data_IF_649667896930
#
_entry.id   IF_649667896930
#
_cell.length_a   1.000
_cell.length_b   1.000
_cell.length_c   1.000
_cell.angle_alpha   90.00
_cell.angle_beta   90.00
_cell.angle_gamma   90.00
#
_symmetry.space_group_name_H-M   'P 1'
#
loop_
_entity.id
_entity.type
_entity.pdbx_description
1 polymer ?
#
# COMPACT_ATOMS: atom_id res chain seq x y z
N UNK A 1 4.11 -4.44 -24.84
CA UNK A 1 3.23 -3.31 -23.45
C UNK A 1 5.08 -2.64 -22.81
N UNK A 2 4.37 -1.91 -21.78
CA UNK A 2 5.17 -1.62 -20.67
C UNK A 2 5.81 -2.62 -19.86
N UNK A 3 6.45 -3.36 -19.34
CA UNK A 3 6.80 -3.80 -18.42
C UNK A 3 6.49 -3.53 -17.10
N UNK A 4 5.55 -4.43 -16.27
CA UNK A 4 5.88 -4.11 -14.65
C UNK A 4 7.39 -4.13 -14.23
N UNK A 5 7.98 -3.37 -14.65
CA UNK A 5 9.21 -3.61 -14.41
C UNK A 5 9.77 -1.75 -14.01
N UNK A 6 10.08 -2.30 -12.97
CA UNK A 6 10.60 -0.13 -12.26
C UNK A 6 11.84 -0.14 -12.42
N UNK A 7 12.63 0.46 -13.27
CA UNK A 7 13.77 0.72 -13.64
C UNK A 7 13.91 1.40 -12.36
N UNK A 8 13.37 2.41 -12.48
CA UNK A 8 13.67 3.80 -11.50
C UNK A 8 12.92 3.60 -9.83
N UNK A 9 13.79 3.65 -9.04
CA UNK A 9 13.66 3.61 -7.58
C UNK A 9 12.53 4.35 -6.95
N UNK A 10 12.85 5.53 -7.68
CA UNK A 10 11.96 6.98 -7.20
C UNK A 10 10.65 7.55 -7.66
N UNK A 11 10.29 6.35 -9.08
CA UNK A 11 8.83 6.83 -9.54
C UNK A 11 8.61 6.00 -10.38
N UNK A 12 7.04 5.68 -10.79
CA UNK A 12 6.40 4.97 -11.90
C UNK A 12 6.25 5.78 -13.02
N UNK A 13 7.23 5.61 -14.69
CA UNK A 13 6.36 6.39 -15.38
C UNK A 13 5.39 6.17 -15.68
N UNK A 14 4.59 7.44 -16.17
CA UNK A 14 3.24 7.59 -16.17
C UNK A 14 2.92 7.89 -17.98
N UNK A 15 1.79 7.35 -18.40
CA UNK A 15 1.71 7.67 -19.70
C UNK A 15 2.32 8.82 -20.78
N UNK A 16 2.09 9.81 -20.23
CA UNK A 16 2.39 10.87 -20.53
C UNK A 16 3.72 11.41 -20.22
N UNK A 17 4.57 10.70 -20.17
CA UNK A 17 5.98 10.55 -19.81
C UNK A 17 6.32 11.23 -18.26
N UNK A 18 5.64 11.99 -17.54
CA UNK A 18 5.48 12.31 -16.02
C UNK A 18 5.55 10.79 -15.01
N UNK A 19 5.95 10.92 -14.15
CA UNK A 19 6.32 9.95 -12.50
C UNK A 19 5.33 9.99 -11.26
N UNK A 20 4.72 8.87 -11.31
CA UNK A 20 4.10 8.69 -9.73
C UNK A 20 4.72 8.49 -8.47
N UNK A 21 4.99 9.43 -7.84
CA UNK A 21 5.50 8.95 -6.83
C UNK A 21 4.67 8.58 -5.68
N UNK A 22 4.96 7.26 -4.66
CA UNK A 22 3.98 6.59 -3.70
C UNK A 22 4.80 6.15 -2.47
N UNK A 23 4.56 7.46 -1.59
CA UNK A 23 4.91 6.68 -0.28
C UNK A 23 4.39 5.91 0.39
N UNK A 24 4.89 5.09 1.53
CA UNK A 24 4.71 3.81 1.95
C UNK A 24 4.04 4.14 2.33
N UNK A 25 2.80 3.57 3.40
CA UNK A 25 1.88 3.60 4.28
C UNK A 25 1.22 2.81 4.51
N UNK A 26 2.27 1.69 5.44
CA UNK A 26 1.85 0.36 6.13
C UNK A 26 0.24 0.14 6.70
N UNK A 27 0.00 -0.69 6.20
CA UNK A 27 -1.52 -1.19 6.46
C UNK A 27 -2.49 -0.22 6.09
N UNK A 28 -2.14 1.50 5.17
CA UNK A 28 -2.49 2.52 5.23
C UNK A 28 -3.23 3.52 6.32
N UNK A 29 -1.90 2.97 7.30
CA UNK A 29 -1.96 4.40 7.76
C UNK A 29 -1.08 5.12 7.85
N UNK A 30 -1.51 6.32 8.26
CA UNK A 30 -0.68 7.92 8.12
C UNK A 30 -1.07 8.74 8.95
N UNK A 31 -0.14 9.47 9.71
CA UNK A 31 -0.27 10.35 10.99
C UNK A 31 -0.45 11.86 10.15
N UNK A 32 -1.64 12.52 11.08
CA UNK A 32 -2.00 13.69 10.17
C UNK A 32 -0.93 14.88 10.04
N UNK A 33 -0.05 14.64 10.75
CA UNK A 33 1.32 15.86 9.81
C UNK A 33 1.83 15.08 8.58
N UNK A 34 1.93 13.45 8.18
CA UNK A 34 2.03 13.30 7.50
C UNK A 34 1.38 13.74 6.41
N UNK A 35 -0.17 13.28 6.56
CA UNK A 35 -1.27 14.05 5.50
C UNK A 35 -0.98 15.22 5.10
N UNK A 36 0.12 16.49 6.05
CA UNK A 36 -0.11 17.87 6.08
C UNK A 36 1.11 17.75 4.94
N UNK A 37 2.22 16.86 5.40
CA UNK A 37 3.65 16.57 4.54
C UNK A 37 2.99 16.79 3.22
N UNK A 38 2.42 15.60 2.68
CA UNK A 38 2.05 14.74 1.37
C UNK A 38 0.94 15.99 0.77
N UNK A 39 0.13 17.38 1.34
CA UNK A 39 -0.40 17.77 0.93
C UNK A 39 0.17 18.96 0.44
N UNK A 40 1.56 19.63 1.45
CA UNK A 40 2.35 20.41 1.20
C UNK A 40 3.29 19.88 0.02
N UNK A 41 4.16 19.22 -0.27
CA UNK A 41 4.66 18.41 -1.51
C UNK A 41 3.90 18.52 -2.80
N UNK A 42 2.45 18.08 -2.54
CA UNK A 42 1.83 17.92 -3.98
C UNK A 42 1.32 19.38 -4.30
N UNK A 43 1.01 20.28 -3.40
CA UNK A 43 0.92 21.88 -3.65
C UNK A 43 2.33 22.62 -4.08
N UNK A 44 3.15 21.85 -3.52
CA UNK A 44 4.61 22.75 -4.16
C UNK A 44 5.47 22.13 -5.44
N UNK A 45 5.21 21.29 -5.62
CA UNK A 45 4.88 20.57 -6.85
C UNK A 45 4.36 20.40 -7.85
N UNK A 46 2.82 21.21 -7.90
CA UNK A 46 1.88 20.66 -8.91
C UNK A 46 1.60 19.34 -9.22
N UNK A 47 1.76 18.97 -8.25
CA UNK A 47 1.35 17.40 -8.07
C UNK A 47 -0.34 16.91 -7.96
N UNK A 48 -0.99 15.96 -8.53
CA UNK A 48 -2.06 15.67 -8.45
C UNK A 48 -2.33 14.58 -7.82
N UNK A 49 -3.25 14.64 -6.54
CA UNK A 49 -3.16 13.67 -5.29
C UNK A 49 -4.44 12.69 -5.59
N UNK A 50 -4.50 11.42 -5.19
CA UNK A 50 -5.21 10.13 -4.93
C UNK A 50 -5.41 9.41 -4.38
N UNK A 51 -6.40 9.23 -3.80
CA UNK A 51 -6.33 7.71 -2.84
C UNK A 51 -6.68 6.76 -3.30
N UNK A 52 -5.78 5.62 -3.62
CA UNK A 52 -5.68 4.49 -4.23
C UNK A 52 -5.95 3.35 -3.34
N UNK A 53 -6.75 2.17 -4.41
CA UNK A 53 -7.12 1.08 -3.98
C UNK A 53 -6.11 0.08 -3.68
N UNK A 54 -4.43 0.78 -3.58
CA UNK A 54 -3.80 0.30 -2.72
C UNK A 54 -3.70 0.40 -1.66
N UNK A 55 -4.69 1.80 -0.69
CA UNK A 55 -4.77 1.81 0.79
C UNK A 55 -3.92 2.88 1.13
N UNK A 56 -3.33 3.74 0.13
CA UNK A 56 -2.01 4.82 -0.24
C UNK A 56 -2.62 6.12 -0.68
N UNK A 57 -1.54 7.24 -0.23
CA UNK A 57 -1.80 8.26 -1.48
C UNK A 57 -0.84 8.09 -2.08
N UNK A 58 -1.43 8.36 -3.71
CA UNK A 58 -0.05 8.43 -5.40
C UNK A 58 -0.03 9.93 -5.19
N UNK A 59 1.23 10.42 -5.64
CA UNK A 59 1.14 11.54 -6.23
C UNK A 59 1.08 11.49 -7.71
N UNK A 60 0.68 12.36 -8.42
CA UNK A 60 0.91 11.93 -10.27
C UNK A 60 1.31 13.30 -10.60
N UNK A 61 1.98 13.29 -11.40
CA UNK A 61 2.66 14.46 -12.48
C UNK A 61 4.14 14.81 -12.17
N UNK A 62 4.65 14.01 -11.08
CA UNK A 62 5.97 14.92 -11.18
C UNK A 62 7.40 14.86 -12.46
N UNK A 63 8.06 15.82 -12.18
CA UNK A 63 9.00 15.38 -13.95
C UNK A 63 10.26 14.84 -13.26
N UNK A 64 11.35 14.19 -13.91
CA UNK A 64 12.14 12.98 -13.19
C UNK A 64 13.44 13.99 -12.93
N UNK A 65 13.21 14.81 -12.77
CA UNK A 65 14.80 15.48 -12.07
C UNK A 65 14.12 16.18 -10.82
N UNK A 66 12.54 16.19 -10.68
CA UNK A 66 12.04 16.72 -9.35
C UNK A 66 12.34 15.66 -8.13
N UNK A 67 12.00 14.29 -8.94
CA UNK A 67 11.70 12.97 -7.94
C UNK A 67 12.98 13.13 -6.69
N UNK A 68 14.21 13.41 -6.74
CA UNK A 68 14.85 13.17 -6.00
C UNK A 68 14.99 14.42 -4.74
N UNK A 69 14.04 15.65 -4.87
CA UNK A 69 13.67 16.40 -4.31
C UNK A 69 12.44 16.04 -3.38
N UNK A 70 11.22 15.82 -4.32
CA UNK A 70 10.54 14.95 -3.57
C UNK A 70 10.56 13.93 -2.52
N UNK A 71 11.39 12.73 -2.74
CA UNK A 71 11.82 11.96 -1.83
C UNK A 71 12.43 12.64 -0.42
N UNK A 72 13.24 13.31 -0.74
CA UNK A 72 13.94 13.99 0.40
C UNK A 72 12.98 14.48 1.26
N UNK A 73 11.98 15.54 0.95
CA UNK A 73 10.77 16.03 1.47
C UNK A 73 10.40 14.59 2.03
N UNK A 74 9.77 13.50 1.64
CA UNK A 74 8.83 12.60 1.89
C UNK A 74 9.77 11.53 3.33
N UNK A 75 10.77 11.70 3.08
CA UNK A 75 11.63 11.25 3.89
C UNK A 75 12.26 11.60 5.32
N UNK A 76 12.41 13.41 4.79
CA UNK A 76 12.11 14.21 6.05
C UNK A 76 10.97 14.20 7.00
N UNK A 77 9.93 14.45 6.35
CA UNK A 77 8.27 13.78 6.42
C UNK A 77 8.01 12.35 7.45
N UNK A 78 9.38 11.47 7.55
CA UNK A 78 9.01 10.31 7.96
C UNK A 78 8.47 9.03 7.08
N UNK A 79 8.59 9.25 6.10
CA UNK A 79 8.30 8.20 4.88
C UNK A 79 9.23 7.49 4.63
N UNK A 80 8.85 6.16 4.13
CA UNK A 80 9.59 5.60 3.36
C UNK A 80 9.83 5.40 2.17
N UNK A 81 10.67 5.42 1.05
CA UNK A 81 10.57 5.05 -0.19
C UNK A 81 10.19 3.82 -0.83
N UNK A 82 8.79 3.92 -1.13
CA UNK A 82 8.34 2.86 -1.17
C UNK A 82 8.73 2.04 -2.69
N UNK A 83 9.93 1.43 -2.16
CA UNK A 83 10.89 0.58 -3.43
C UNK A 83 9.88 0.07 -4.38
N UNK A 84 9.82 0.53 -5.41
CA UNK A 84 9.36 0.20 -6.66
C UNK A 84 8.85 -0.81 -6.59
N UNK A 85 7.26 -0.54 -6.86
CA UNK A 85 6.36 -1.48 -6.44
C UNK A 85 6.02 -2.62 -7.66
N UNK A 86 7.06 -2.67 -8.39
CA UNK A 86 7.10 -3.87 -9.52
C UNK A 86 7.19 -5.11 -9.20
N UNK A 87 7.62 -6.03 -9.28
CA UNK A 87 7.26 -7.55 -8.91
C UNK A 87 7.50 -7.71 -7.59
N UNK A 88 7.00 -7.07 -6.53
CA UNK A 88 7.25 -6.84 -5.02
C UNK A 88 5.90 -7.08 -4.56
N UNK A 89 5.94 -6.85 -3.32
CA UNK A 89 4.97 -6.95 -2.33
C UNK A 89 4.41 -5.45 -2.28
N UNK A 90 3.04 -5.10 -2.30
CA UNK A 90 2.39 -4.13 -3.08
C UNK A 90 1.88 -3.78 -0.76
N UNK A 91 1.57 -2.86 -0.51
CA UNK A 91 0.91 -2.28 0.59
C UNK A 91 -0.40 -3.21 1.35
N UNK A 92 -0.22 -3.90 2.35
CA UNK A 92 -0.85 -4.54 2.96
C UNK A 92 -2.47 -3.96 3.28
N UNK A 93 -2.94 -4.20 2.32
CA UNK A 93 -4.51 -3.86 3.11
C UNK A 93 -5.28 -4.15 3.89
N UNK A 94 -5.86 -3.20 4.98
CA UNK A 94 -5.89 -3.23 6.10
C UNK A 94 -7.66 -2.71 6.59
N UNK A 95 -8.75 -3.42 7.23
CA UNK A 95 -9.61 -2.29 8.13
C UNK A 95 -8.69 -1.83 9.22
N UNK A 96 -9.57 -0.87 9.97
CA UNK A 96 -8.93 -0.48 10.90
C UNK A 96 -8.96 -1.37 12.55
N UNK A 97 -9.59 -2.48 12.08
CA UNK A 97 -9.25 -3.48 13.46
C UNK A 97 -10.51 -3.36 14.95
N UNK A 98 -10.19 -3.78 15.96
CA UNK A 98 -10.86 -3.76 16.68
C UNK A 98 -10.51 -2.60 17.90
N UNK A 99 -9.90 -2.10 17.46
CA UNK A 99 -9.17 -0.53 18.13
C UNK A 99 -10.53 0.13 18.34
N UNK A 100 -11.19 0.48 16.83
CA UNK A 100 -12.04 1.59 16.12
C UNK A 100 -13.08 0.99 15.80
N UNK A 101 -13.27 -0.42 15.44
CA UNK A 101 -14.41 -0.89 14.61
C UNK A 101 -15.34 -1.85 15.65
N UNK A 102 -16.31 -1.49 15.88
CA UNK A 102 -17.24 -2.16 16.88
C UNK A 102 -17.62 -3.50 16.32
N UNK A 103 -17.35 -4.13 15.02
CA UNK A 103 -16.86 -5.61 14.90
C UNK A 103 -15.87 -6.20 15.01
N UNK A 104 -14.49 -5.92 14.91
CA UNK A 104 -13.88 -6.16 14.92
C UNK A 104 -13.05 -7.10 15.94
N UNK A 105 -12.64 -8.19 15.93
CA UNK A 105 -12.31 -8.92 16.65
C UNK A 105 -10.64 -9.05 16.85
N UNK A 106 -10.08 -8.96 16.07
CA UNK A 106 -8.54 -8.64 15.96
C UNK A 106 -7.89 -7.39 15.93
N UNK A 107 -6.57 -7.43 16.39
CA UNK A 107 -5.78 -6.37 15.87
C UNK A 107 -5.21 -6.35 14.31
N UNK A 108 -6.65 -5.94 13.55
CA UNK A 108 -6.07 -6.23 11.92
C UNK A 108 -4.80 -5.01 11.68
N UNK A 109 -5.10 -4.05 11.72
CA UNK A 109 -3.74 -2.55 11.31
C UNK A 109 -2.54 -3.23 11.69
N UNK A 110 -2.68 -3.90 13.26
CA UNK A 110 -1.21 -3.88 13.35
C UNK A 110 -0.30 -5.11 12.83
N UNK A 111 -1.63 -6.01 12.77
CA UNK A 111 -0.85 -7.41 12.00
C UNK A 111 -0.40 -6.85 10.55
N UNK A 112 -1.41 -6.22 9.95
CA UNK A 112 -1.14 -5.84 8.50
C UNK A 112 0.17 -4.70 8.51
N UNK A 113 0.44 -4.08 9.26
CA UNK A 113 1.88 -3.26 9.07
C UNK A 113 2.92 -4.35 9.98
N UNK A 114 2.63 -5.16 10.75
CA UNK A 114 4.10 -6.38 11.08
C UNK A 114 4.40 -7.03 9.51
N UNK A 115 3.43 -7.43 8.80
CA UNK A 115 3.54 -8.53 7.55
C UNK A 115 4.16 -7.65 6.99
N UNK A 116 3.60 -5.82 6.53
CA UNK A 116 4.25 -5.02 5.39
C UNK A 116 5.68 -4.98 5.71
N UNK A 117 6.14 -4.85 6.78
CA UNK A 117 7.59 -4.37 7.70
C UNK A 117 8.34 -5.85 7.17
N UNK A 118 7.74 -7.21 7.55
CA UNK A 118 8.40 -8.29 7.09
C UNK A 118 8.91 -8.35 6.00
N UNK A 119 7.97 -8.07 4.95
CA UNK A 119 7.84 -8.96 3.60
C UNK A 119 8.04 -7.76 2.78
N UNK A 120 8.45 -6.25 3.13
CA UNK A 120 8.60 -5.14 1.99
C UNK A 120 9.81 -5.17 1.42
N UNK A 121 10.17 -5.32 0.07
CA UNK A 121 10.86 -5.43 -0.81
C UNK A 121 11.30 -7.22 -0.98
N UNK A 122 10.73 -7.39 -0.78
CA UNK A 122 10.24 -9.28 -1.21
C UNK A 122 10.59 -9.24 -2.64
N UNK A 123 11.34 -9.81 -3.72
CA UNK A 123 11.03 -9.86 -4.90
C UNK A 123 10.03 -11.04 -5.05
N UNK A 124 9.15 -11.61 -5.95
CA UNK A 124 8.38 -12.25 -6.69
C UNK A 124 8.59 -11.83 -8.00
N UNK A 125 7.71 -13.04 -9.07
CA UNK A 125 7.42 -13.25 -9.81
C UNK A 125 6.71 -12.59 -10.61
N UNK A 126 6.00 -11.82 -9.63
CA UNK A 126 4.93 -11.12 -9.98
C UNK A 126 4.27 -9.89 -8.95
N UNK A 127 3.58 -9.06 -8.92
CA UNK A 127 3.30 -8.18 -7.43
C UNK A 127 2.37 -8.97 -6.82
N UNK A 128 2.19 -8.45 -5.94
CA UNK A 128 1.95 -9.56 -4.43
C UNK A 128 0.97 -8.47 -3.56
N UNK A 129 -0.01 -9.14 -3.77
CA UNK A 129 -0.76 -8.13 -2.48
C UNK A 129 -1.35 -9.28 -1.64
N UNK A 130 -1.46 -8.53 0.08
CA UNK A 130 -2.09 -9.02 0.77
C UNK A 130 -2.85 -8.06 1.18
N UNK A 131 -3.61 -8.78 2.08
CA UNK A 131 -5.13 -8.05 2.91
C UNK A 131 -5.14 -8.88 4.30
N UNK A 132 -5.62 -8.01 5.10
CA UNK A 132 -5.79 -8.11 6.19
C UNK A 132 -7.49 -7.42 6.89
N UNK A 133 -8.65 -8.20 7.06
CA UNK A 133 -9.70 -8.08 7.83
C UNK A 133 -9.58 -8.57 9.49
N UNK A 134 -10.23 -7.42 9.69
CA UNK A 134 -10.11 -7.87 11.31
C UNK A 134 -11.64 -8.94 11.64
N UNK A 135 -12.57 -9.19 10.96
CA UNK A 135 -13.47 -9.94 11.04
C UNK A 135 -13.94 -9.97 10.04
N UNK A 136 -15.00 -11.42 9.97
CA UNK A 136 -15.89 -11.63 8.69
C UNK A 136 -16.33 -10.95 7.57
N UNK A 137 -16.91 -9.86 8.20
CA UNK A 137 -17.41 -8.60 7.04
C UNK A 137 -16.58 -8.36 6.28
N UNK A 138 -15.22 -8.92 6.37
CA UNK A 138 -14.54 -8.87 5.12
C UNK A 138 -14.22 -7.27 4.43
N UNK A 139 -14.05 -6.24 5.53
CA UNK A 139 -14.08 -4.71 4.75
C UNK A 139 -12.74 -4.30 4.14
N UNK A 140 -11.24 -5.10 3.97
CA UNK A 140 -9.94 -5.45 3.67
C UNK A 140 -9.98 -6.25 2.47
N UNK A 141 -11.20 -6.98 1.69
CA UNK A 141 -11.13 -7.46 0.52
C UNK A 141 -10.19 -8.71 0.35
N UNK A 142 -10.08 -9.35 1.56
CA UNK A 142 -8.42 -10.17 1.75
C UNK A 142 -8.68 -11.32 1.08
N UNK A 143 -10.31 -11.98 0.46
CA UNK A 143 -10.11 -13.23 0.22
C UNK A 143 -10.03 -12.57 -1.80
N UNK A 144 -9.66 -11.79 -2.24
CA UNK A 144 -9.43 -11.44 -3.21
C UNK A 144 -7.75 -10.78 -3.61
N UNK A 145 -7.43 -11.09 -2.33
CA UNK A 145 -5.69 -10.59 -2.69
C UNK A 145 -4.91 -12.45 -2.88
N UNK A 146 -3.48 -11.81 -3.04
CA UNK A 146 -2.74 -13.54 -3.42
C UNK A 146 -2.93 -13.78 -2.19
N UNK A 147 -2.53 -13.01 -1.35
CA UNK A 147 -2.82 -13.79 0.37
C UNK A 147 -3.70 -12.79 0.82
N UNK A 148 -4.91 -13.44 2.04
CA UNK A 148 -5.64 -13.15 2.73
C UNK A 148 -5.87 -13.67 4.06
N UNK A 149 -5.97 -12.35 4.57
CA UNK A 149 -6.02 -12.98 6.23
C UNK A 149 -7.67 -12.89 7.09
N UNK A 150 -7.90 -13.58 7.40
CA UNK A 150 -9.37 -12.97 8.46
C UNK A 150 -9.52 -13.06 9.56
N UNK A 151 -9.94 -12.36 10.68
CA UNK A 151 -9.98 -12.78 12.11
C UNK A 151 -10.87 -13.48 11.93
N UNK A 152 -11.05 -14.19 13.34
CA UNK A 152 -12.08 -14.88 14.16
C UNK A 152 -11.75 -14.93 15.72
N UNK A 153 -12.81 -15.29 16.18
CA UNK A 153 -12.81 -15.93 17.49
C UNK A 153 -11.65 -16.32 18.00
N UNK A 154 -11.06 -17.72 17.24
CA UNK A 154 -10.28 -18.70 17.59
C UNK A 154 -8.66 -18.34 16.68
N UNK A 155 -8.88 -17.31 15.69
CA UNK A 155 -7.58 -17.07 15.11
C UNK A 155 -7.35 -16.08 13.76
N UNK A 156 -7.06 -16.31 13.01
CA UNK A 156 -6.75 -15.86 11.22
C UNK A 156 -7.05 -17.22 10.32
N UNK A 157 -7.75 -16.98 9.95
CA UNK A 157 -8.07 -17.76 8.82
C UNK A 157 -6.92 -17.53 7.50
N UNK A 158 -6.20 -18.13 6.92
CA UNK A 158 -5.54 -17.67 6.02
C UNK A 158 -6.06 -18.36 4.07
N UNK A 159 -6.10 -17.28 3.74
CA UNK A 159 -6.63 -17.66 2.11
C UNK A 159 -5.33 -17.03 1.20
N UNK A 160 -5.50 -18.26 0.24
CA UNK A 160 -4.36 -17.95 -0.89
C UNK A 160 -4.84 -17.89 -2.05
N UNK A 161 -4.18 -17.35 -3.18
CA UNK A 161 -4.63 -17.64 -4.81
C UNK A 161 -5.57 -16.78 -5.32
N UNK A 162 -6.35 -15.52 -4.66
CA UNK A 162 -7.16 -14.78 -4.79
C UNK A 162 -6.94 -13.94 -6.07
N UNK A 163 -8.03 -13.49 -6.84
CA UNK A 163 -7.79 -12.52 -7.67
C UNK A 163 -8.69 -11.79 -8.30
N UNK A 164 -9.26 -11.05 -7.19
CA UNK A 164 -10.28 -10.25 -7.37
C UNK A 164 -11.45 -10.30 -7.70
N UNK A 165 -11.91 -11.63 -7.84
CA UNK A 165 -13.20 -12.13 -7.98
C UNK A 165 -13.21 -13.51 -8.14
N UNK A 166 -12.09 -14.22 -8.21
CA UNK A 166 -11.45 -15.83 -8.18
C UNK A 166 -11.47 -16.12 -6.95
N UNK A 167 -12.54 -17.70 -6.92
CA UNK A 167 -12.68 -18.14 -5.53
C UNK A 167 -11.14 -18.38 -5.05
N UNK A 168 -10.69 -18.03 -3.61
CA UNK A 168 -9.10 -18.26 -2.91
C UNK A 168 -9.81 -19.93 -2.58
N UNK A 169 -8.23 -20.29 -2.20
CA UNK A 169 -8.04 -21.22 -1.44
C UNK A 169 -7.77 -20.95 -0.27
N UNK A 170 -8.49 -22.02 0.94
CA UNK A 170 -8.67 -22.26 1.85
C UNK A 170 -7.66 -22.82 2.30
#
# INVERSE_FOLDING_TARGET
>A
GLQDTNDNYLGNMQKDGTYSVVPRMPGGEVSPDGLIAIGQIAKEFNLYTKVTGGARVDLFGAQLHELPVIWKKLVDAGFETGHAYGKSLRTVKSCVGNTWCRYGVKNSIGFAIDLENRYKGLRSPHKVKFGVSGCTRECAEAQGKDFGLIATDGGWNLYFGGNGGMRPRH
#
